data_IF_395924430154
#
_entry.id   IF_395924430154
#
_cell.length_a   1.000
_cell.length_b   1.000
_cell.length_c   1.000
_cell.angle_alpha   90.00
_cell.angle_beta   90.00
_cell.angle_gamma   90.00
#
_symmetry.space_group_name_H-M   'P 1'
#
loop_
_entity.id
_entity.type
_entity.pdbx_description
1 polymer ?
#
# COMPACT_ATOMS: atom_id res chain seq x y z
N UNK A 1 12.67 -6.71 -0.90
CA UNK A 1 12.04 -6.19 -2.37
C UNK A 1 11.77 -4.28 -2.06
N UNK A 2 12.30 -3.65 -1.23
CA UNK A 2 11.72 -2.28 -1.42
C UNK A 2 13.37 -1.15 -1.98
N UNK A 3 14.17 -1.74 -1.22
CA UNK A 3 15.80 -1.72 -2.01
C UNK A 3 16.07 -1.45 -3.22
N UNK A 4 15.08 -2.40 -4.43
CA UNK A 4 15.58 -1.86 -5.91
C UNK A 4 14.81 -0.56 -6.62
N UNK A 5 15.78 -0.38 -7.27
CA UNK A 5 16.04 1.05 -7.82
C UNK A 5 14.73 0.72 -8.88
N UNK A 6 13.56 1.52 -8.43
CA UNK A 6 12.50 1.48 -9.39
C UNK A 6 13.20 2.37 -11.04
N UNK A 7 14.03 3.08 -11.32
CA UNK A 7 14.42 3.38 -12.32
C UNK A 7 15.44 2.86 -13.23
N UNK A 8 15.86 2.18 -12.48
CA UNK A 8 16.84 1.27 -13.27
C UNK A 8 16.17 -0.20 -13.43
N UNK A 9 15.50 -0.77 -12.88
CA UNK A 9 14.32 -1.91 -13.28
C UNK A 9 13.87 -1.14 -14.77
N UNK A 10 13.07 -0.35 -14.92
CA UNK A 10 12.70 0.27 -16.04
C UNK A 10 13.50 0.09 -17.22
N UNK A 11 14.29 1.04 -17.10
CA UNK A 11 15.58 0.95 -17.82
C UNK A 11 16.23 -0.12 -18.37
N UNK A 12 16.23 -1.32 -16.85
CA UNK A 12 16.93 -2.66 -17.31
C UNK A 12 15.83 -3.58 -18.26
N UNK A 13 14.79 -3.66 -18.12
CA UNK A 13 13.68 -3.97 -18.84
C UNK A 13 13.45 -3.39 -20.21
N UNK A 14 13.18 -2.28 -20.49
CA UNK A 14 13.33 -1.78 -21.80
C UNK A 14 14.41 -2.17 -22.80
N UNK A 15 15.95 -1.84 -21.79
CA UNK A 15 17.05 -2.55 -22.51
C UNK A 15 16.76 -3.58 -22.95
N UNK A 16 16.40 -5.20 -22.56
CA UNK A 16 16.26 -6.39 -22.85
C UNK A 16 15.52 -6.58 -23.51
N UNK A 17 14.11 -5.51 -23.40
CA UNK A 17 12.96 -6.01 -24.13
C UNK A 17 12.92 -5.49 -25.97
N UNK A 18 13.99 -4.11 -25.73
CA UNK A 18 14.26 -3.50 -26.88
C UNK A 18 13.20 -2.00 -27.46
N UNK A 19 13.72 -0.90 -28.01
CA UNK A 19 13.25 0.32 -27.58
C UNK A 19 11.55 -0.23 -28.51
N UNK A 20 11.17 -0.95 -29.10
CA UNK A 20 10.23 -0.95 -30.17
C UNK A 20 9.29 -1.61 -28.86
N UNK A 21 9.17 -2.13 -27.48
CA UNK A 21 8.63 -2.68 -26.72
C UNK A 21 8.44 -1.86 -25.55
N UNK A 22 8.91 -1.06 -25.69
CA UNK A 22 9.16 -0.11 -24.07
C UNK A 22 7.49 0.13 -23.53
N UNK A 23 6.40 0.36 -23.80
CA UNK A 23 5.40 0.36 -23.06
C UNK A 23 4.85 -1.07 -22.66
N UNK A 24 4.89 -2.34 -23.19
CA UNK A 24 4.55 -3.49 -22.53
C UNK A 24 5.97 -3.76 -21.62
N UNK A 25 6.85 -3.36 -21.57
CA UNK A 25 8.27 -3.53 -20.53
C UNK A 25 7.99 -2.54 -19.51
N UNK A 26 7.48 -1.41 -20.10
CA UNK A 26 7.06 -0.16 -18.68
C UNK A 26 5.53 -0.91 -17.74
N UNK A 27 4.68 -1.32 -18.36
CA UNK A 27 3.84 -2.06 -17.95
C UNK A 27 4.02 -3.19 -17.06
N UNK A 28 4.69 -4.35 -16.99
CA UNK A 28 5.30 -5.16 -16.43
C UNK A 28 6.10 -4.77 -15.25
N UNK A 29 6.99 -3.67 -15.40
CA UNK A 29 7.79 -2.99 -14.53
C UNK A 29 6.62 -2.71 -12.95
N UNK A 30 5.82 -1.83 -13.90
CA UNK A 30 4.90 -1.32 -12.73
C UNK A 30 4.12 -2.46 -11.56
N UNK A 31 3.30 -2.91 -12.99
CA UNK A 31 3.02 -4.55 -12.02
C UNK A 31 3.77 -5.19 -10.84
N UNK A 32 5.22 -5.44 -11.48
CA UNK A 32 6.17 -6.16 -9.92
C UNK A 32 6.37 -5.02 -9.01
N UNK A 33 6.50 -4.11 -9.38
CA UNK A 33 6.68 -2.98 -8.33
C UNK A 33 5.26 -2.95 -7.57
N UNK A 34 3.94 -3.16 -8.04
CA UNK A 34 2.80 -3.05 -6.95
C UNK A 34 2.53 -4.55 -6.80
N UNK A 35 3.30 -5.42 -6.76
CA UNK A 35 3.10 -6.87 -5.77
C UNK A 35 3.47 -6.74 -4.77
N UNK A 36 5.02 -6.31 -4.32
CA UNK A 36 5.06 -6.48 -2.95
C UNK A 36 4.25 -5.90 -1.85
N UNK A 37 4.44 -4.51 -2.42
CA UNK A 37 3.00 -3.93 -1.44
C UNK A 37 1.48 -4.39 -0.97
N UNK A 38 1.43 -5.47 -2.27
CA UNK A 38 0.01 -5.98 -2.14
C UNK A 38 0.10 -6.75 -1.52
N UNK A 39 0.88 -7.59 -1.65
CA UNK A 39 1.65 -9.30 -0.89
C UNK A 39 1.39 -8.40 0.66
N UNK A 40 2.20 -7.82 0.90
CA UNK A 40 2.45 -7.69 2.15
C UNK A 40 1.40 -7.46 3.33
N UNK A 41 0.35 -6.33 2.62
CA UNK A 41 -0.71 -6.06 3.05
C UNK A 41 -1.58 -6.98 2.82
N UNK A 42 -1.63 -8.24 2.16
CA UNK A 42 -2.41 -9.87 2.02
C UNK A 42 -1.99 -10.21 3.62
N UNK A 43 -0.48 -10.51 3.35
CA UNK A 43 -0.43 -11.52 4.32
C UNK A 43 -0.67 -10.78 5.76
N UNK A 44 -0.27 -9.34 6.37
CA UNK A 44 -0.39 -9.18 7.41
C UNK A 44 -1.65 -9.06 8.08
N UNK A 45 -2.73 -9.48 6.56
CA UNK A 45 -4.23 -9.83 7.07
C UNK A 45 -4.48 -10.59 7.52
N UNK A 46 -4.05 -11.26 7.02
CA UNK A 46 -4.11 -12.89 7.64
C UNK A 46 -3.66 -13.03 8.46
N UNK A 47 -2.29 -12.85 9.33
CA UNK A 47 -1.35 -13.15 10.29
C UNK A 47 -2.23 -12.57 11.07
N UNK A 48 -3.02 -11.40 11.36
CA UNK A 48 -3.42 -10.45 12.29
C UNK A 48 -4.15 -11.03 12.95
N UNK A 49 -5.21 -12.31 12.43
CA UNK A 49 -6.48 -13.17 13.23
C UNK A 49 -5.62 -13.75 14.22
N UNK A 50 -6.70 -13.67 15.21
CA UNK A 50 -6.66 -14.66 16.32
C UNK A 50 -6.47 -16.28 15.88
N UNK A 51 -6.08 -16.86 16.37
CA UNK A 51 -6.49 -18.73 16.11
C UNK A 51 -7.61 -18.58 16.97
N UNK A 52 -7.98 -18.35 18.08
CA UNK A 52 -9.02 -18.32 18.71
C UNK A 52 -10.38 -18.59 17.70
N UNK A 53 -10.21 -17.21 17.02
CA UNK A 53 -11.17 -17.05 16.20
C UNK A 53 -11.45 -18.25 15.40
N UNK A 54 -10.43 -18.46 14.83
CA UNK A 54 -10.60 -20.12 13.99
C UNK A 54 -11.04 -20.98 14.50
N UNK A 55 -10.84 -21.56 15.77
CA UNK A 55 -10.70 -22.16 16.41
C UNK A 55 -12.38 -22.51 16.86
N UNK A 56 -13.16 -21.16 17.42
CA UNK A 56 -13.84 -21.23 17.58
C UNK A 56 -15.37 -21.38 16.27
N UNK A 57 -15.01 -20.98 15.29
CA UNK A 57 -15.29 -21.45 14.14
C UNK A 57 -15.31 -22.71 13.60
N UNK A 58 -14.59 -23.20 14.06
CA UNK A 58 -14.34 -24.68 13.77
C UNK A 58 -15.41 -25.58 14.79
N UNK A 59 -15.43 -25.14 15.68
CA UNK A 59 -16.22 -25.65 17.21
C UNK A 59 -17.75 -25.44 16.57
N UNK A 60 -17.93 -24.32 15.93
CA UNK A 60 -19.04 -24.18 15.47
C UNK A 60 -19.53 -25.16 14.06
N UNK A 61 -18.64 -25.87 13.57
CA UNK A 61 -18.79 -26.84 12.67
C UNK A 61 -18.76 -26.07 11.10
N UNK A 62 -17.97 -25.16 10.93
CA UNK A 62 -17.32 -24.10 9.94
C UNK A 62 -16.73 -25.12 9.02
N UNK A 63 -16.88 -25.60 7.58
CA UNK A 63 -15.78 -25.82 6.90
C UNK A 63 -14.47 -24.90 6.77
N UNK A 64 -13.15 -24.81 6.36
CA UNK A 64 -11.84 -24.51 6.23
C UNK A 64 -12.18 -23.21 5.06
N UNK A 65 -13.42 -23.74 3.88
CA UNK A 65 -13.96 -22.72 2.56
C UNK A 65 -14.62 -21.74 3.24
N UNK A 66 -15.12 -22.01 4.28
CA UNK A 66 -16.28 -21.54 4.96
C UNK A 66 -15.55 -20.46 6.12
N UNK A 67 -14.31 -20.77 6.82
CA UNK A 67 -13.54 -19.69 7.45
C UNK A 67 -12.98 -18.81 6.74
N UNK A 68 -12.29 -19.05 5.64
CA UNK A 68 -11.48 -18.63 4.90
C UNK A 68 -12.67 -17.21 4.34
N UNK A 69 -13.91 -17.53 3.51
CA UNK A 69 -14.16 -16.22 3.38
C UNK A 69 -15.34 -15.84 3.99
N UNK A 70 -15.72 -16.21 5.38
CA UNK A 70 -16.87 -15.52 6.42
C UNK A 70 -16.06 -14.91 7.31
N UNK A 71 -14.68 -15.60 7.56
CA UNK A 71 -14.18 -15.10 8.86
C UNK A 71 -12.64 -14.57 8.36
N UNK A 72 -11.99 -15.19 8.25
CA UNK A 72 -10.62 -14.44 7.79
C UNK A 72 -10.96 -13.30 6.71
N UNK A 73 -10.92 -13.20 5.34
CA UNK A 73 -11.08 -12.61 4.03
C UNK A 73 -11.74 -11.00 5.17
N UNK A 74 -13.19 -11.28 5.95
CA UNK A 74 -13.86 -9.50 6.08
C UNK A 74 -13.07 -9.59 6.92
N UNK A 75 -11.93 -10.16 8.13
CA UNK A 75 -11.21 -9.79 9.30
C UNK A 75 -10.08 -9.02 8.52
N UNK A 76 -9.11 -9.78 7.54
CA UNK A 76 -8.01 -9.31 6.80
C UNK A 76 -8.46 -8.39 5.75
N UNK A 77 -9.77 -7.68 5.33
CA UNK A 77 -9.92 -7.02 4.75
C UNK A 77 -9.33 -5.62 4.69
N UNK A 78 -9.48 -5.01 6.34
CA UNK A 78 -8.57 -3.56 5.96
C UNK A 78 -6.83 -3.35 5.35
N UNK A 79 -6.31 -4.04 6.18
CA UNK A 79 -4.89 -4.42 5.68
C UNK A 79 -4.71 -5.17 4.30
N UNK A 80 -5.20 -5.53 3.59
CA UNK A 80 -5.30 -6.30 2.40
C UNK A 80 -5.65 -4.66 1.28
N UNK A 81 -6.47 -3.61 1.76
CA UNK A 81 -7.20 -2.75 1.34
C UNK A 81 -6.19 -1.52 1.69
N UNK A 82 -5.04 -1.18 2.81
CA UNK A 82 -4.04 -0.94 2.80
C UNK A 82 -2.83 -1.17 1.66
N UNK A 83 -3.00 -2.72 1.71
CA UNK A 83 -1.55 -3.12 1.17
C UNK A 83 -2.01 -2.35 -0.88
N UNK A 84 -3.20 -2.62 -1.08
CA UNK A 84 -3.35 -2.23 -2.58
C UNK A 84 -4.07 -0.88 -2.03
N UNK A 85 -3.70 0.01 -1.60
CA UNK A 85 -3.45 1.74 -1.23
C UNK A 85 -2.11 1.78 -1.87
N UNK A 86 -1.03 1.55 -0.77
CA UNK A 86 -0.04 1.52 -0.53
C UNK A 86 0.64 1.17 -2.17
N UNK A 87 0.01 0.27 -3.04
CA UNK A 87 0.85 -0.45 -4.22
C UNK A 87 0.10 0.54 -5.50
N UNK A 88 -1.05 1.21 -5.53
CA UNK A 88 -1.46 1.43 -6.55
C UNK A 88 -0.97 3.46 -6.44
N UNK A 89 -0.04 3.68 -5.41
CA UNK A 89 -0.06 4.99 -4.72
C UNK A 89 1.39 4.72 -5.34
N UNK A 90 1.89 3.54 -5.32
CA UNK A 90 3.49 2.96 -5.60
C UNK A 90 3.88 3.47 -7.21
N UNK A 91 2.82 2.88 -7.67
CA UNK A 91 2.64 2.69 -9.20
C UNK A 91 2.60 3.94 -9.70
N UNK A 92 1.76 5.24 -8.85
CA UNK A 92 1.28 6.41 -9.64
C UNK A 92 2.78 6.78 -9.53
N UNK A 93 3.60 7.13 -8.56
CA UNK A 93 4.75 7.66 -8.06
C UNK A 93 5.74 7.25 -9.29
N UNK A 94 5.90 6.08 -9.34
CA UNK A 94 6.97 6.05 -10.12
C UNK A 94 6.51 6.02 -11.75
N UNK A 95 5.16 6.09 -12.32
CA UNK A 95 4.80 6.06 -12.91
C UNK A 95 5.19 7.47 -13.73
N UNK A 96 5.86 8.55 -13.34
CA UNK A 96 6.35 9.70 -13.66
C UNK A 96 7.95 9.21 -14.41
N UNK A 97 8.17 8.55 -13.69
CA UNK A 97 9.58 7.84 -14.25
C UNK A 97 9.67 7.25 -15.79
N UNK A 98 8.42 6.83 -16.61
CA UNK A 98 7.88 6.50 -17.36
C UNK A 98 8.74 7.72 -18.62
N UNK A 99 8.03 8.70 -18.32
CA UNK A 99 8.71 9.72 -19.12
C UNK A 99 10.02 9.60 -19.94
N UNK A 100 10.81 9.49 -18.84
CA UNK A 100 11.68 9.42 -19.31
C UNK A 100 12.59 8.19 -20.46
N UNK A 101 11.75 7.66 -20.40
CA UNK A 101 11.80 6.71 -21.85
C UNK A 101 11.02 6.63 -23.21
N UNK A 102 10.48 8.07 -22.69
CA UNK A 102 9.62 8.54 -23.95
C UNK A 102 8.16 8.42 -24.40
N UNK A 103 7.60 7.50 -23.06
CA UNK A 103 6.38 7.07 -23.15
C UNK A 103 5.27 8.18 -23.15
N UNK A 104 5.51 9.10 -22.07
CA UNK A 104 5.10 10.81 -22.41
C UNK A 104 3.77 10.86 -21.06
N UNK A 105 2.43 11.39 -20.89
CA UNK A 105 2.17 11.00 -19.34
C UNK A 105 2.58 12.15 -19.00
N UNK A 106 1.73 12.49 -17.78
CA UNK A 106 2.05 13.96 -16.55
C UNK A 106 3.38 13.99 -16.10
N UNK A 107 4.05 12.81 -16.14
CA UNK A 107 5.75 12.98 -16.32
C UNK A 107 6.39 13.63 -17.41
N UNK A 108 6.12 13.75 -18.36
CA UNK A 108 6.90 14.35 -19.71
C UNK A 108 7.07 15.71 -19.40
N UNK A 109 5.75 16.76 -19.13
CA UNK A 109 6.17 17.66 -18.54
C UNK A 109 7.08 18.44 -17.63
N UNK A 110 6.95 17.44 -16.84
CA UNK A 110 8.53 17.61 -15.60
C UNK A 110 9.63 17.58 -16.53
N UNK A 111 9.77 16.60 -17.14
CA UNK A 111 11.37 16.15 -17.72
C UNK A 111 11.23 17.32 -18.98
N UNK A 112 10.30 17.71 -19.76
CA UNK A 112 10.40 18.46 -20.13
C UNK A 112 11.05 19.64 -20.05
N UNK A 113 9.96 20.47 -18.89
CA UNK A 113 9.92 21.79 -18.22
C UNK A 113 11.24 21.98 -17.53
N UNK A 114 12.43 21.12 -16.99
CA UNK A 114 13.77 20.65 -16.45
C UNK A 114 14.64 20.82 -17.55
N UNK A 115 14.38 20.47 -18.97
CA UNK A 115 15.37 20.56 -19.87
C UNK A 115 15.61 21.75 -20.77
N UNK A 116 14.04 22.31 -20.53
CA UNK A 116 13.69 23.68 -20.94
C UNK A 116 13.87 24.59 -20.02
N UNK A 117 14.16 24.47 -18.75
CA UNK A 117 13.91 25.75 -17.81
C UNK A 117 12.72 26.15 -17.92
N UNK A 118 11.47 25.55 -18.13
CA UNK A 118 10.32 25.99 -17.81
C UNK A 118 9.71 25.41 -16.68
N UNK A 119 9.50 26.63 -15.43
CA UNK A 119 9.31 25.92 -14.33
C UNK A 119 7.77 25.77 -13.85
N UNK A 120 7.27 27.10 -14.99
CA UNK A 120 5.57 27.32 -15.02
C UNK A 120 5.42 25.54 -15.67
N UNK A 121 5.99 25.28 -16.10
CA UNK A 121 5.21 23.77 -17.16
C UNK A 121 5.50 22.11 -15.75
N UNK A 122 6.74 22.83 -15.26
CA UNK A 122 7.31 21.71 -14.29
C UNK A 122 6.35 21.79 -13.18
N UNK A 123 5.95 23.00 -12.72
CA UNK A 123 5.21 23.28 -11.09
C UNK A 123 3.79 22.54 -11.88
N UNK A 124 2.91 22.92 -12.71
CA UNK A 124 2.09 22.43 -13.74
C UNK A 124 1.44 21.15 -13.20
N UNK A 125 2.54 20.14 -13.78
CA UNK A 125 2.42 19.10 -13.88
C UNK A 125 2.45 18.53 -13.00
N UNK A 126 3.61 18.96 -11.70
CA UNK A 126 3.30 18.14 -10.59
C UNK A 126 2.97 18.12 -9.86
N UNK A 127 2.10 19.48 -9.44
CA UNK A 127 0.61 19.79 -8.70
C UNK A 127 -0.30 19.00 -9.29
N UNK A 128 -0.95 18.82 -10.57
CA UNK A 128 -1.69 17.54 -10.96
C UNK A 128 -1.57 16.06 -10.97
N UNK A 129 -0.02 15.68 -10.61
CA UNK A 129 0.21 14.27 -10.04
C UNK A 129 -0.12 14.08 -8.57
N UNK A 130 0.08 15.77 -7.99
CA UNK A 130 -0.15 15.13 -6.25
C UNK A 130 -1.18 15.49 -6.46
N UNK A 131 -2.36 16.07 -6.99
CA UNK A 131 -3.57 16.21 -6.84
C UNK A 131 -4.50 15.01 -7.12
N UNK A 132 -3.57 14.12 -8.56
CA UNK A 132 -4.39 13.09 -8.59
C UNK A 132 -3.98 11.65 -7.72
N UNK A 133 -2.93 11.86 -7.08
CA UNK A 133 -2.46 11.00 -5.94
C UNK A 133 -3.69 10.76 -4.86
N UNK A 134 -3.46 12.30 -3.97
CA UNK A 134 -4.59 12.30 -3.26
C UNK A 134 -6.04 12.08 -3.75
N UNK A 135 -5.98 12.36 -4.40
CA UNK A 135 -8.03 11.74 -4.74
C UNK A 135 -7.75 10.56 -5.04
N UNK A 136 -6.69 9.79 -5.71
CA UNK A 136 -6.91 8.19 -5.74
C UNK A 136 -6.56 7.67 -3.98
N UNK A 137 -5.97 8.03 -3.57
CA UNK A 137 -5.76 8.35 -1.98
C UNK A 137 -7.19 8.31 -1.36
N UNK A 138 -7.72 9.17 -1.42
CA UNK A 138 -9.32 9.72 -0.71
C UNK A 138 -10.15 8.52 -1.12
N UNK A 139 -10.09 8.22 -2.74
CA UNK A 139 -10.87 6.65 -3.04
C UNK A 139 -10.74 5.29 -2.64
N UNK A 140 -9.32 5.16 -2.40
CA UNK A 140 -9.12 4.14 -1.16
C UNK A 140 -9.55 3.82 0.48
N UNK A 141 -9.10 5.01 0.81
CA UNK A 141 -9.88 5.39 1.98
C UNK A 141 -11.50 5.36 2.04
N UNK A 142 -12.42 5.96 0.88
CA UNK A 142 -13.40 5.71 1.41
C UNK A 142 -14.02 4.05 0.32
N UNK A 143 -13.44 3.56 -0.12
CA UNK A 143 -13.27 2.25 -0.54
C UNK A 143 -13.50 1.05 1.15
N UNK A 144 -12.18 1.65 1.31
CA UNK A 144 -11.88 0.50 2.44
C UNK A 144 -13.12 1.12 3.85
N UNK A 145 -13.47 2.02 3.65
CA UNK A 145 -14.65 2.52 4.89
C UNK A 145 -16.24 1.76 4.72
N UNK A 146 -16.27 1.69 3.09
CA UNK A 146 -17.31 0.54 2.64
C UNK A 146 -17.37 -0.83 2.91
N UNK A 147 -16.21 -0.88 2.48
CA UNK A 147 -15.71 -2.50 2.33
C UNK A 147 -15.09 -3.39 4.03
N UNK A 148 -15.30 -2.22 4.99
CA UNK A 148 -14.70 -2.92 6.25
C UNK A 148 -16.20 -3.28 6.76
N UNK A 149 -16.65 -4.05 7.97
CA UNK A 149 -17.84 -4.28 8.57
C UNK A 149 -17.30 -3.85 9.66
N UNK A 150 -18.13 -2.69 10.25
CA UNK A 150 -18.14 -1.97 11.28
C UNK A 150 -17.54 -2.60 12.88
N UNK A 151 -17.60 -3.98 12.94
CA UNK A 151 -17.17 -4.81 13.85
C UNK A 151 -15.83 -4.80 13.93
N UNK A 152 -15.02 -5.24 12.65
CA UNK A 152 -13.84 -4.98 12.61
C UNK A 152 -13.26 -3.71 13.23
N UNK A 153 -13.38 -2.73 12.75
CA UNK A 153 -12.60 -1.21 13.32
C UNK A 153 -12.87 -1.03 15.04
N UNK A 154 -13.72 -1.71 15.31
CA UNK A 154 -14.13 -1.46 16.94
C UNK A 154 -13.12 -1.76 17.94
N UNK A 155 -12.61 -3.30 17.68
CA UNK A 155 -11.32 -3.93 18.17
C UNK A 155 -10.06 -2.65 18.06
N UNK A 156 -9.78 -1.93 16.92
CA UNK A 156 -8.48 -1.23 17.03
C UNK A 156 -8.72 -0.21 18.12
N UNK A 157 -9.54 0.10 18.47
CA UNK A 157 -9.36 1.69 19.24
C UNK A 157 -9.55 1.04 20.55
N UNK A 158 -9.67 -0.26 21.21
CA UNK A 158 -9.59 -0.80 22.52
C UNK A 158 -7.90 -0.94 22.68
N UNK A 159 -7.37 -1.64 21.98
CA UNK A 159 -5.82 -2.25 21.94
C UNK A 159 -4.79 -0.83 22.50
N UNK A 160 -5.51 0.57 22.03
CA UNK A 160 -4.42 1.43 22.09
C UNK A 160 -4.54 1.78 23.92
N UNK A 161 -5.51 1.88 24.43
CA UNK A 161 -5.94 2.36 25.97
C UNK A 161 -5.70 1.36 27.40
N UNK A 162 -5.10 0.20 26.80
CA UNK A 162 -4.24 -0.65 27.72
C UNK A 162 -3.09 -1.28 27.95
N UNK A 163 -2.05 -0.24 27.62
CA UNK A 163 -0.71 -0.33 28.35
C UNK A 163 -1.02 0.57 29.81
N UNK A 164 -0.87 -0.31 30.49
CA UNK A 164 -0.43 0.71 31.64
C UNK A 164 0.70 1.13 31.99
N UNK A 165 0.55 2.38 31.53
CA UNK A 165 2.34 3.00 31.28
C UNK A 165 3.07 2.77 32.57
N UNK A 166 4.55 2.58 32.70
CA UNK A 166 4.93 2.39 34.13
C UNK A 166 4.88 3.55 35.31
N UNK A 167 4.20 3.99 35.44
CA UNK A 167 4.26 4.27 37.11
C UNK A 167 4.04 3.74 37.98
N UNK A 168 3.71 1.99 38.13
CA UNK A 168 3.89 1.28 39.08
C UNK A 168 4.96 1.05 39.49
N UNK A 169 6.23 1.10 38.60
CA UNK A 169 7.11 0.38 38.81
C UNK A 169 8.13 2.11 39.43
N UNK A 170 7.57 3.17 39.71
CA UNK A 170 8.42 3.82 40.29
C UNK A 170 7.56 3.83 41.72
N UNK A 171 6.77 3.62 41.64
CA UNK A 171 6.47 3.60 43.35
C UNK A 171 6.67 2.66 44.58
N UNK A 172 7.66 1.68 43.55
CA UNK A 172 7.67 0.79 44.56
C UNK A 172 9.37 0.64 44.57
N UNK A 173 10.08 1.40 43.81
CA UNK A 173 11.31 1.79 43.95
C UNK A 173 11.92 2.80 45.22
N UNK A 174 10.53 3.35 45.51
CA UNK A 174 10.69 4.42 46.17
C UNK A 174 10.05 4.20 47.77
N UNK A 175 9.50 2.83 48.05
CA UNK A 175 9.12 1.80 49.60
C UNK A 175 10.17 1.50 49.84
N UNK A 176 11.40 0.84 49.12
CA UNK A 176 12.22 0.31 49.95
C UNK A 176 14.01 0.72 50.20
N UNK A 177 13.47 1.98 50.09
CA UNK A 177 14.90 3.18 51.14
C UNK A 177 14.37 3.78 52.18
#
# INVERSE_FOLDING_TARGET
>A
ARALPSFGLIFLFVMVAGVTQREPAAVVVLMLLAIPPILAGAYAGFEVIDRRVIDAARAMGMTEWQIVWKVEVPLGLPLLFGGLRSGVLQVVATAVLISYIGLGGLGFDIVQGIALRRFDQMLGSAILIIVLALLLDALFAVLERYAVPRGVRAGRATDVRTTPTGRRATAEASATT
#
